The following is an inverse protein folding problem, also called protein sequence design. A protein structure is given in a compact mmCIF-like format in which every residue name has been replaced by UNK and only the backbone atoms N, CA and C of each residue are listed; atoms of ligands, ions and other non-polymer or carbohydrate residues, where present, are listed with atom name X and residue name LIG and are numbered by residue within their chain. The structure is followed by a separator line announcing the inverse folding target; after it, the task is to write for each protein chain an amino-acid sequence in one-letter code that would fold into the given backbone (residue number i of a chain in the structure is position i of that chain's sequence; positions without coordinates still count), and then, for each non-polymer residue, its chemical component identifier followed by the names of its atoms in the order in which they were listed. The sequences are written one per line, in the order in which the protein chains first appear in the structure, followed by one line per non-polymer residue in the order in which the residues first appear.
data_IF_248770155685
#
_entry.id   IF_248770155685
#
_cell.length_a   1.000
_cell.length_b   1.000
_cell.length_c   1.000
_cell.angle_alpha   90.00
_cell.angle_beta   90.00
_cell.angle_gamma   90.00
#
_symmetry.space_group_name_H-M   'P 1'
#
loop_
_entity.id
_entity.type
_entity.pdbx_description
1 polymer ?
#
# COMPACT_ATOMS: atom_id res chain seq x y z
N UNK A 1 2.12 -9.69 -2.95
CA UNK A 1 0.82 -10.16 -3.11
C UNK A 1 0.47 -11.55 -3.00
N UNK A 2 1.21 -13.02 -3.51
CA UNK A 2 0.70 -14.16 -3.36
C UNK A 2 0.45 -14.72 -2.13
N UNK A 3 0.80 -14.31 -0.58
CA UNK A 3 1.20 -14.25 0.48
C UNK A 3 -0.50 -13.68 1.40
N UNK A 4 -0.58 -12.24 0.54
CA UNK A 4 -2.16 -12.07 0.71
C UNK A 4 -2.98 -12.66 0.31
N UNK A 5 -3.01 -13.38 -1.03
CA UNK A 5 -4.46 -14.04 -1.14
C UNK A 5 -4.14 -15.54 -1.12
N UNK A 6 -3.19 -16.23 -0.18
CA UNK A 6 -3.41 -17.54 0.20
C UNK A 6 -4.01 -17.40 1.69
N UNK A 7 -3.80 -16.29 2.44
CA UNK A 7 -4.37 -15.86 3.58
C UNK A 7 -5.80 -16.44 3.56
N UNK A 8 -6.11 -17.51 4.65
CA UNK A 8 -7.58 -17.89 4.95
C UNK A 8 -8.62 -16.81 5.35
N UNK A 9 -8.11 -15.18 5.48
CA UNK A 9 -8.71 -14.10 5.97
C UNK A 9 -9.13 -13.38 4.30
N UNK A 10 -8.27 -13.71 4.07
CA UNK A 10 -8.04 -12.93 2.48
C UNK A 10 -9.99 -12.26 2.21
N UNK A 11 -10.57 -13.42 1.49
CA UNK A 11 -11.57 -13.50 1.26
C UNK A 11 -12.71 -12.49 2.15
N UNK A 12 -12.57 -13.19 3.43
CA UNK A 12 -13.80 -12.56 4.67
C UNK A 12 -13.66 -10.92 4.73
N UNK A 13 -11.92 -10.64 4.62
CA UNK A 13 -11.88 -8.98 4.67
C UNK A 13 -12.44 -8.31 3.46
N UNK A 14 -12.00 -9.37 2.17
CA UNK A 14 -12.83 -8.22 0.66
C UNK A 14 -14.04 -7.67 1.46
N UNK A 15 -14.81 -9.11 1.89
CA UNK A 15 -16.15 -9.12 1.35
C UNK A 15 -16.55 -7.95 3.09
N UNK A 16 -15.82 -7.84 3.79
CA UNK A 16 -16.36 -6.84 4.50
C UNK A 16 -16.06 -5.42 4.30
N UNK A 17 -15.22 -5.30 3.78
CA UNK A 17 -14.85 -4.17 3.17
C UNK A 17 -16.13 -3.50 2.21
N UNK A 18 -15.92 -4.55 1.31
CA UNK A 18 -17.27 -4.07 0.07
C UNK A 18 -18.50 -4.28 0.61
N UNK A 19 -18.97 -4.58 1.70
CA UNK A 19 -20.12 -3.93 2.60
C UNK A 19 -20.07 -2.86 3.11
N UNK A 20 -18.93 -2.58 4.07
CA UNK A 20 -18.78 -1.57 4.37
C UNK A 20 -18.73 -0.02 3.88
N UNK A 21 -18.35 -0.08 2.50
CA UNK A 21 -18.23 0.73 1.83
C UNK A 21 -19.03 0.62 0.36
N UNK A 22 -20.06 -0.21 0.00
CA UNK A 22 -20.56 -0.33 -0.79
C UNK A 22 -20.07 -0.59 -2.40
N UNK A 23 -19.53 -1.62 -2.03
CA UNK A 23 -18.37 -1.40 -3.43
C UNK A 23 -18.23 -2.94 -3.83
N UNK A 24 -18.09 -3.63 -5.01
CA UNK A 24 -18.25 -4.96 -5.40
C UNK A 24 -17.16 -5.55 -4.79
N UNK A 25 -17.52 -7.29 -4.53
CA UNK A 25 -15.68 -7.61 -3.21
C UNK A 25 -14.86 -8.21 -3.93
N UNK A 26 -14.60 -7.98 -5.44
CA UNK A 26 -13.78 -8.32 -6.65
C UNK A 26 -12.94 -6.81 -6.26
N UNK A 27 -13.72 -5.65 -5.92
CA UNK A 27 -12.99 -4.13 -6.53
C UNK A 27 -11.84 -4.60 -5.04
N UNK A 28 -13.00 -4.82 -3.97
CA UNK A 28 -12.15 -4.89 -2.62
C UNK A 28 -10.94 -5.50 -2.39
N UNK A 29 -10.85 -6.92 -3.25
CA UNK A 29 -10.43 -7.92 -3.56
C UNK A 29 -8.69 -7.36 -4.03
N UNK A 30 -8.91 -6.52 -5.54
CA UNK A 30 -7.94 -6.02 -6.33
C UNK A 30 -7.57 -4.88 -5.09
N UNK A 31 -8.09 -4.05 -4.53
CA UNK A 31 -7.21 -3.24 -3.31
C UNK A 31 -6.24 -4.05 -2.57
N UNK A 32 -6.73 -4.72 -2.06
CA UNK A 32 -5.83 -5.52 -0.72
C UNK A 32 -5.08 -5.92 -1.28
N UNK A 33 -4.80 -6.85 -3.04
CA UNK A 33 -3.66 -6.90 -3.51
C UNK A 33 -2.89 -5.58 -4.24
N UNK A 34 -3.49 -4.60 -4.59
CA UNK A 34 -2.70 -3.22 -4.86
C UNK A 34 -2.01 -2.77 -3.57
N UNK A 35 -2.63 -2.95 -2.15
CA UNK A 35 -2.32 -2.72 -1.09
C UNK A 35 -0.43 -3.57 -0.64
N UNK A 36 -0.72 -4.92 -1.27
CA UNK A 36 0.06 -5.29 -1.18
C UNK A 36 1.45 -5.50 -1.60
N UNK A 37 0.70 -4.83 -3.48
CA UNK A 37 1.99 -4.53 -4.19
C UNK A 37 2.81 -3.15 -3.95
N UNK A 38 1.50 -2.23 -3.31
CA UNK A 38 2.45 -0.67 -3.31
C UNK A 38 3.31 -0.57 -1.74
N UNK A 39 2.90 -0.96 -0.72
CA UNK A 39 3.23 -0.75 0.44
C UNK A 39 5.01 -0.75 1.17
N UNK A 40 5.98 -1.07 0.20
CA UNK A 40 7.29 -0.91 -0.01
C UNK A 40 7.49 -0.29 -0.72
N UNK A 41 6.65 -0.09 -2.12
CA UNK A 41 7.20 0.91 -3.11
C UNK A 41 8.25 2.44 -2.77
N UNK A 42 7.90 2.68 -1.91
CA UNK A 42 8.57 3.73 -0.80
C UNK A 42 10.08 3.65 -0.81
N UNK A 43 10.70 2.11 -0.84
CA UNK A 43 11.73 1.65 -0.87
C UNK A 43 12.59 2.11 -2.12
N UNK A 44 12.07 2.41 -2.94
CA UNK A 44 11.90 2.99 -4.57
C UNK A 44 12.68 4.29 -4.72
N UNK A 45 12.28 4.90 -3.68
CA UNK A 45 12.26 6.29 -3.78
C UNK A 45 13.78 6.83 -3.96
N UNK A 46 14.09 7.45 -4.75
CA UNK A 46 16.10 7.97 -5.52
C UNK A 46 16.54 8.63 -4.27
N UNK A 47 15.67 8.89 -3.30
CA UNK A 47 16.21 9.16 -1.84
C UNK A 47 17.41 7.95 -0.94
N UNK A 48 16.97 6.86 -1.53
CA UNK A 48 17.64 5.86 -0.91
C UNK A 48 18.33 5.11 -1.84
N UNK A 49 18.80 5.50 -2.56
CA UNK A 49 19.76 5.24 -3.95
C UNK A 49 21.33 4.65 -3.88
N UNK A 50 21.58 4.83 -2.45
CA UNK A 50 22.75 4.32 -1.74
C UNK A 50 22.47 3.21 -0.40
N UNK A 51 21.00 3.57 0.37
CA UNK A 51 20.96 2.60 1.09
C UNK A 51 20.93 0.87 0.81
N UNK A 52 21.80 0.43 1.67
CA UNK A 52 21.77 -0.87 1.67
C UNK A 52 20.64 -1.66 2.67
N UNK A 53 20.38 -1.32 3.85
CA UNK A 53 19.94 -1.70 4.63
C UNK A 53 19.11 -0.91 5.71
N UNK A 54 18.66 0.30 5.57
CA UNK A 54 17.87 1.58 5.96
C UNK A 54 17.19 1.90 5.14
N UNK A 55 16.00 1.89 5.23
CA UNK A 55 15.01 3.09 4.20
C UNK A 55 13.71 3.71 5.09
N UNK A 56 14.87 5.01 6.22
CA UNK A 56 13.59 5.46 6.74
C UNK A 56 12.43 6.29 6.09
N UNK A 57 11.55 6.33 6.62
CA UNK A 57 10.09 6.66 5.96
C UNK A 57 9.74 6.33 4.59
N UNK A 58 10.00 4.85 4.23
CA UNK A 58 9.58 4.63 2.78
C UNK A 58 7.94 4.23 3.16
N UNK A 59 7.73 4.12 4.18
CA UNK A 59 6.30 3.62 4.70
C UNK A 59 4.80 4.99 3.85
N UNK A 60 5.64 6.28 4.20
CA UNK A 60 5.07 7.67 4.06
C UNK A 60 4.90 8.02 2.72
N UNK A 61 6.05 7.33 1.80
CA UNK A 61 6.29 7.77 0.24
C UNK A 61 5.47 6.36 -0.23
N UNK A 62 5.15 5.15 0.19
CA UNK A 62 4.56 4.35 -0.30
C UNK A 62 2.92 4.53 -0.01
N UNK A 63 2.56 5.34 1.20
CA UNK A 63 1.37 5.56 1.00
C UNK A 63 1.10 7.11 0.42
N UNK A 64 2.17 8.05 0.40
CA UNK A 64 2.09 8.93 -1.09
C UNK A 64 1.71 8.57 -2.52
N UNK A 65 2.46 7.12 -2.64
CA UNK A 65 2.57 6.98 -3.98
C UNK A 65 1.42 6.19 -3.87
N UNK A 66 0.63 5.79 -3.08
CA UNK A 66 -0.81 4.82 -3.65
C UNK A 66 -1.70 5.97 -3.54
N UNK A 67 -1.94 6.77 -2.47
CA UNK A 67 -2.43 8.26 -2.79
C UNK A 67 -2.90 9.00 -3.99
N UNK A 68 -1.68 9.15 -4.53
CA UNK A 68 -1.95 9.54 -6.15
C UNK A 68 -2.52 9.04 -7.05
N UNK A 69 -2.53 7.19 -7.01
CA UNK A 69 -2.72 5.98 -7.96
C UNK A 69 -4.10 6.30 -7.43
N UNK A 70 -4.83 6.23 -6.27
CA UNK A 70 -5.90 6.16 -6.39
C UNK A 70 -6.98 7.11 -6.68
N UNK A 71 -6.20 8.16 -6.11
CA UNK A 71 -6.68 9.85 -6.66
C UNK A 71 -7.38 9.36 -7.66
N UNK A 72 -6.20 9.46 -8.56
CA UNK A 72 -6.17 9.18 -10.26
C UNK A 72 -6.97 8.20 -10.85
N UNK A 73 -7.15 7.28 -10.23
CA UNK A 73 -7.97 6.23 -10.66
C UNK A 73 -9.88 6.78 -9.96
N UNK A 74 -9.71 8.00 -9.07
CA UNK A 74 -10.99 8.41 -8.96
C UNK A 74 -11.74 7.24 -7.38
N UNK A 75 -10.96 6.75 -7.31
CA UNK A 75 -11.19 5.93 -5.53
C UNK A 75 -10.83 6.27 -4.65
N UNK A 76 -10.52 8.23 -4.48
CA UNK A 76 -10.61 9.18 -3.86
C UNK A 76 -11.07 10.55 -4.24
N UNK A 77 -12.31 10.81 -3.50
CA UNK A 77 -12.58 11.86 -4.25
C UNK A 77 -13.50 12.63 -3.04
N UNK A 78 -13.51 14.26 -2.79
CA UNK A 78 -13.97 14.79 -1.89
C UNK A 78 -13.42 14.10 -0.41
N UNK A 79 -14.80 13.75 0.44
CA UNK A 79 -14.47 13.35 1.83
C UNK A 79 -14.09 12.14 2.05
N UNK A 80 -12.04 12.32 2.46
CA UNK A 80 -11.42 11.03 2.21
C UNK A 80 -12.52 9.90 3.20
N UNK A 81 -12.77 10.17 4.29
CA UNK A 81 -13.38 9.21 5.18
C UNK A 81 -14.49 8.24 4.65
N UNK A 82 -15.01 8.31 3.16
CA UNK A 82 -16.38 7.78 2.77
C UNK A 82 -15.28 6.83 1.38
N UNK A 83 -13.98 7.01 1.51
CA UNK A 83 -13.64 6.16 0.10
C UNK A 83 -13.37 5.09 0.77
N UNK A 84 -13.27 3.63 0.03
CA UNK A 84 -12.37 2.63 0.32
C UNK A 84 -11.01 2.69 -0.15
N UNK A 85 -10.71 3.98 -0.85
CA UNK A 85 -8.83 3.85 -0.95
C UNK A 85 -8.39 4.67 0.61
N UNK A 86 -9.23 5.24 1.64
CA UNK A 86 -8.77 5.85 2.75
C UNK A 86 -8.29 4.38 3.45
N UNK A 87 -8.88 3.70 3.98
CA UNK A 87 -8.29 2.54 4.57
C UNK A 87 -7.06 1.42 3.60
N UNK A 88 -7.08 1.96 3.12
CA UNK A 88 -5.62 1.29 2.01
C UNK A 88 -4.31 2.07 2.03
N UNK A 89 -4.45 3.35 2.03
CA UNK A 89 -3.59 4.97 2.30
C UNK A 89 -3.06 4.36 3.99
N UNK A 90 -3.84 4.27 4.81
CA UNK A 90 -3.41 4.46 5.68
C UNK A 90 -2.93 3.45 6.06
N UNK A 91 -3.10 1.95 6.23
CA UNK A 91 -2.75 1.10 6.04
C UNK A 91 -1.44 1.00 5.17
N UNK A 92 -0.91 1.47 4.30
CA UNK A 92 0.21 1.49 3.41
C UNK A 92 1.53 2.40 4.80
N UNK A 93 0.67 3.53 5.26
CA UNK A 93 0.96 4.53 5.97
C UNK A 93 1.53 3.87 7.37
N UNK A 94 0.91 2.83 7.97
CA UNK A 94 1.06 2.44 8.97
C UNK A 94 2.08 1.23 9.15
N UNK A 95 2.17 0.53 8.18
CA UNK A 95 2.50 -0.95 8.12
C UNK A 95 3.46 -1.04 9.07
N UNK A 96 4.51 -0.53 9.17
CA UNK A 96 5.56 -0.79 10.41
C UNK A 96 5.54 0.05 11.75
N UNK A 97 4.35 0.59 11.55
CA UNK A 97 3.64 1.68 12.65
C UNK A 97 4.54 0.97 14.05
N UNK A 98 4.37 -0.20 14.46
CA UNK A 98 4.69 -0.62 16.03
C UNK A 98 5.82 -0.17 16.46
N UNK A 99 6.75 0.59 15.57
CA UNK A 99 7.84 1.26 16.55
C UNK A 99 8.42 2.76 16.01
N UNK A 100 7.79 3.30 15.14
CA UNK A 100 7.63 4.68 14.84
C UNK A 100 6.87 5.52 13.99
N UNK A 101 6.43 7.22 14.93
CA UNK A 101 5.89 8.06 13.97
C UNK A 101 6.42 8.26 13.17
N UNK A 102 4.95 8.97 11.74
CA UNK A 102 5.34 9.21 10.94
C UNK A 102 6.42 10.60 10.99
N UNK A 103 7.67 10.86 10.56
CA UNK A 103 7.91 12.12 10.52
C UNK A 103 7.77 12.86 9.32
N UNK A 104 7.67 14.83 9.73
CA UNK A 104 7.00 15.11 8.45
C UNK A 104 8.01 15.86 7.59
N UNK A 105 9.57 15.44 7.92
CA UNK A 105 10.42 16.09 6.62
C UNK A 105 10.95 15.27 6.16
N UNK A 106 10.54 14.05 5.56
CA UNK A 106 10.62 13.33 4.54
C UNK A 106 11.00 14.56 2.95
N UNK A 107 11.93 14.50 2.55
CA UNK A 107 12.30 15.54 1.56
C UNK A 107 11.52 14.80 0.86
N UNK A 108 10.95 15.57 -0.28
CA UNK A 108 10.14 14.31 -1.52
C UNK A 108 11.23 14.32 -2.66
N UNK A 109 11.62 13.02 -2.91
CA UNK A 109 12.29 12.63 -3.75
C UNK A 109 11.54 12.15 -5.45
N UNK A 110 11.95 11.85 -6.41
CA UNK A 110 11.47 11.06 -7.36
C UNK A 110 11.47 9.38 -7.38
N UNK A 111 10.84 8.63 -7.84
CA UNK A 111 11.02 7.43 -8.08
C UNK A 111 11.71 6.78 -9.03
N UNK A 112 13.01 6.67 -9.10
CA UNK A 112 14.10 5.70 -9.52
C UNK A 112 13.75 4.48 -10.42
N UNK A 113 13.78 4.41 -11.78
CA UNK A 113 13.38 3.53 -12.60
C UNK A 113 14.46 2.33 -12.49
N UNK A 114 15.08 2.15 -11.04
CA UNK A 114 15.71 0.51 -10.65
C UNK A 114 14.68 0.13 -9.75
N UNK A 115 13.09 -0.02 -9.80
CA UNK A 115 12.43 -0.57 -9.26
C UNK A 115 11.95 -1.24 -10.50
N UNK A 116 12.76 -2.02 -11.05
CA UNK A 116 12.19 -2.93 -12.01
C UNK A 116 11.30 -4.68 -11.21
N UNK A 117 11.79 -4.57 -9.75
CA UNK A 117 11.09 -5.47 -9.38
C UNK A 117 9.67 -5.01 -9.13
N UNK A 118 8.95 -3.70 -8.74
CA UNK A 118 7.90 -3.51 -8.63
C UNK A 118 7.06 -3.09 -9.65
N UNK A 119 7.47 -2.54 -10.44
CA UNK A 119 7.38 -2.67 -12.17
C UNK A 119 6.44 -3.69 -12.73
N UNK A 120 7.55 -5.13 -12.48
CA UNK A 120 7.57 -6.02 -13.05
C UNK A 120 6.17 -7.16 -11.78
N UNK A 121 6.09 -6.59 -10.77
CA UNK A 121 4.85 -6.95 -9.79
C UNK A 121 3.91 -6.67 -10.87
N UNK A 122 3.64 -5.47 -10.57
CA UNK A 122 2.59 -4.44 -11.43
C UNK A 122 1.99 -5.03 -12.75
N UNK A 123 3.15 -5.14 -13.42
CA UNK A 123 3.18 -5.87 -14.99
C UNK A 123 2.25 -7.25 -14.42
N UNK A 124 2.72 -8.13 -13.59
CA UNK A 124 2.22 -9.47 -13.40
C UNK A 124 0.63 -9.75 -12.29
N UNK A 125 0.39 -8.42 -12.12
CA UNK A 125 -0.74 -7.96 -11.55
C UNK A 125 -1.51 -8.69 -12.13
N UNK A 126 -3.26 -9.41 -12.12
CA UNK A 126 -4.23 -9.62 -12.81
C UNK A 126 -5.49 -9.40 -12.13
N UNK A 127 -5.73 -7.57 -11.99
CA UNK A 127 -6.81 -7.56 -11.55
C UNK A 127 -8.19 -8.09 -12.11
N UNK A 128 -9.32 -8.09 -11.49
CA UNK A 128 -10.67 -8.67 -11.80
C UNK A 128 -11.62 -7.43 -12.05
N UNK A 129 -11.41 -6.29 -12.02
CA UNK A 129 -12.14 -5.16 -11.97
C UNK A 129 -11.50 -4.40 -13.31
N UNK A 130 -12.24 -3.58 -13.78
CA UNK A 130 -11.92 -2.23 -14.61
C UNK A 130 -11.14 -1.23 -14.24
N UNK A 131 -11.67 -0.68 -12.90
CA UNK A 131 -11.13 0.18 -11.52
C UNK A 131 -9.50 -0.52 -11.08
N UNK A 132 -9.77 -1.91 -11.11
CA UNK A 132 -8.39 -2.56 -10.82
C UNK A 132 -7.76 -2.27 -12.05
N UNK A 133 -7.52 -2.32 -13.45
CA UNK A 133 -7.13 -2.11 -14.31
C UNK A 133 -6.56 -1.00 -14.55
N UNK A 134 -7.15 0.25 -14.36
CA UNK A 134 -6.89 1.02 -13.87
C UNK A 134 -5.85 1.77 -13.18
N UNK A 135 -6.10 1.09 -11.61
CA UNK A 135 -5.03 1.01 -10.57
C UNK A 135 -3.35 0.74 -10.93
N UNK A 136 -3.86 -0.26 -11.94
CA UNK A 136 -2.66 -1.02 -12.50
C UNK A 136 -1.94 -0.62 -13.43
N UNK A 137 -2.59 0.47 -14.46
CA UNK A 137 -1.86 0.99 -15.38
C UNK A 137 -1.15 2.26 -14.78
N UNK A 138 -1.95 3.26 -13.80
CA UNK A 138 -1.06 4.02 -13.18
C UNK A 138 0.00 3.85 -12.14
N UNK A 139 -0.16 2.68 -11.68
CA UNK A 139 0.89 2.72 -10.73
C UNK A 139 1.93 2.44 -11.61
N UNK A 140 2.25 1.54 -12.73
CA UNK A 140 3.25 0.80 -13.81
C UNK A 140 3.94 2.75 -14.36
N UNK A 141 2.85 3.82 -14.27
CA UNK A 141 3.11 4.64 -15.31
C UNK A 141 3.88 6.06 -13.96
N UNK A 142 3.30 5.85 -13.05
CA UNK A 142 3.65 6.58 -11.83
C UNK A 142 4.99 6.42 -11.37
N UNK A 143 5.55 5.36 -11.34
CA UNK A 143 6.99 4.96 -10.80
C UNK A 143 8.30 6.06 -11.56
N UNK A 144 7.62 6.73 -12.70
CA UNK A 144 8.16 7.52 -13.49
C UNK A 144 8.32 9.14 -13.32
N UNK A 145 7.08 9.41 -12.15
CA UNK A 145 7.01 10.60 -12.17
C UNK A 145 7.99 11.27 -10.84
N UNK A 146 8.08 12.54 -10.99
CA UNK A 146 9.34 13.16 -10.28
C UNK A 146 9.07 13.21 -8.87
N UNK A 147 7.91 13.88 -8.88
CA UNK A 147 7.98 14.31 -7.24
C UNK A 147 6.38 14.40 -6.82
N UNK A 148 5.69 14.14 -5.77
CA UNK A 148 4.93 13.78 -4.92
C UNK A 148 4.89 14.75 -3.58
N UNK A 149 3.88 15.51 -3.04
CA UNK A 149 4.19 16.24 -1.79
C UNK A 149 2.46 15.56 -1.42
N UNK A 150 1.99 14.56 -1.07
CA UNK A 150 1.14 14.28 -0.23
C UNK A 150 1.01 14.54 1.35
N UNK A 151 2.14 14.62 2.33
CA UNK A 151 1.88 14.38 3.47
C UNK A 151 0.84 15.27 4.45
N UNK A 152 0.54 16.55 3.86
CA UNK A 152 -0.59 16.82 4.37
C UNK A 152 -2.08 15.82 4.14
N UNK A 153 -2.23 14.80 3.08
CA UNK A 153 -3.47 13.89 3.18
C UNK A 153 -3.28 13.44 3.71
N UNK A 154 -1.80 12.31 3.60
CA UNK A 154 -1.86 11.27 5.07
C UNK A 154 -2.34 11.36 6.11
N UNK A 155 -1.75 12.94 7.11
CA UNK A 155 -2.28 13.13 8.25
C UNK A 155 -3.51 13.07 8.57
N UNK A 156 -4.61 14.16 7.54
CA UNK A 156 -5.40 14.09 7.54
C UNK A 156 -6.74 12.73 7.11
N UNK A 157 -5.98 12.28 6.26
CA UNK A 157 -6.02 10.71 6.76
C UNK A 157 -6.11 10.12 7.93
N UNK A 158 -5.19 9.80 8.49
CA UNK A 158 -4.59 9.42 9.90
C UNK A 158 -5.70 10.31 10.78
N UNK A 159 -6.42 11.46 10.68
CA UNK A 159 -6.79 11.86 11.50
C UNK A 159 -8.40 11.36 11.55
N UNK A 160 -8.58 11.41 10.39
CA UNK A 160 -9.86 10.64 9.72
C UNK A 160 -10.50 9.08 9.94
N UNK A 161 -9.43 8.74 10.34
CA UNK A 161 -9.47 7.40 10.63
C UNK A 161 -9.82 7.25 12.49
N UNK A 162 -8.63 8.03 12.90
CA UNK A 162 -8.99 8.21 14.89
C UNK A 162 -10.30 8.75 15.15
N UNK A 163 -11.04 9.68 13.68
CA UNK A 163 -12.62 10.28 14.35
C UNK A 163 -13.53 8.93 13.68
N UNK A 164 -13.02 7.49 13.24
CA UNK A 164 -14.42 6.72 12.43
C UNK A 164 -13.83 5.39 12.49
N UNK A 165 -14.99 4.60 13.49
CA UNK A 165 -14.83 3.40 13.65
C UNK A 165 -14.57 2.14 12.50
N UNK A 166 -15.35 2.67 11.46
CA UNK A 166 -15.07 2.16 10.27
C UNK A 166 -14.47 2.58 9.79
N UNK A 167 -13.76 3.37 9.38
CA UNK A 167 -12.33 3.50 8.86
C UNK A 167 -11.23 2.74 9.90
N UNK A 168 -11.06 2.98 11.50
CA UNK A 168 -10.05 2.07 12.33
C UNK A 168 -10.31 0.42 11.88
N UNK A 169 -11.77 0.26 12.03
CA UNK A 169 -12.10 -1.21 11.41
C UNK A 169 -11.48 -1.97 10.16
N UNK A 170 -11.46 -1.13 8.88
CA UNK A 170 -11.25 -1.38 7.51
C UNK A 170 -9.86 -1.14 8.15
N UNK A 171 -8.89 -0.63 8.30
CA UNK A 171 -7.74 -0.19 8.02
C UNK A 171 -7.10 -1.18 8.88
N UNK A 172 -7.53 -1.75 10.21
CA UNK A 172 -7.19 -3.02 10.62
C UNK A 172 -7.38 -4.35 10.19
N UNK A 173 -8.05 -4.32 9.72
CA UNK A 173 -8.33 -5.29 8.74
C UNK A 173 -7.19 -5.77 7.43
N UNK A 174 -6.70 -4.62 7.02
CA UNK A 174 -5.90 -4.67 5.86
C UNK A 174 -4.56 -4.73 6.61
N UNK A 175 -4.31 -4.02 7.86
CA UNK A 175 -3.03 -4.11 8.65
C UNK A 175 -2.85 -5.75 8.83
N UNK A 176 -3.98 -6.11 9.24
CA UNK A 176 -3.37 -7.75 10.07
C UNK A 176 -2.92 -8.55 8.24
N UNK A 177 -3.68 -8.33 7.27
CA UNK A 177 -3.52 -9.05 5.94
C UNK A 177 -1.97 -9.09 5.57
N UNK A 178 -1.60 -7.54 5.66
CA UNK A 178 -0.50 -6.85 5.14
C UNK A 178 0.71 -7.04 6.03
N UNK A 179 0.72 -7.58 7.66
CA UNK A 179 1.52 -7.85 8.60
C UNK A 179 1.97 -9.49 8.67
N UNK A 180 0.88 -9.81 8.33
CA UNK A 180 1.38 -11.36 8.45
C UNK A 180 2.25 -11.98 7.19
N UNK A 181 1.47 -11.10 5.81
CA UNK A 181 2.29 -11.59 4.59
C UNK A 181 3.71 -11.17 4.51
N UNK A 182 3.85 -10.18 5.12
CA UNK A 182 5.55 -9.74 5.51
C UNK A 182 6.22 -10.57 6.14
N UNK A 183 5.59 -10.79 7.69
CA UNK A 183 6.21 -11.79 8.31
C UNK A 183 6.46 -13.12 7.25
N UNK A 184 5.67 -13.58 6.76
CA UNK A 184 5.78 -14.87 6.05
C UNK A 184 6.90 -15.16 5.62
N UNK A 185 7.00 -14.02 4.33
CA UNK A 185 7.95 -13.60 3.62
C UNK A 185 9.14 -13.75 3.99
N UNK A 186 9.96 -12.73 5.51
CA UNK A 186 10.79 -12.65 6.19
C UNK A 186 11.37 -13.85 6.95
N UNK A 187 10.28 -14.74 7.04
CA UNK A 187 10.71 -16.23 7.66
C UNK A 187 11.20 -17.15 6.41
N UNK A 188 10.43 -16.81 5.56
CA UNK A 188 11.23 -17.72 4.48
C UNK A 188 12.46 -17.38 3.58
N UNK A 189 12.76 -16.01 3.99
CA UNK A 189 14.02 -15.58 3.24
C UNK A 189 14.87 -15.89 4.24
N UNK A 190 14.66 -15.79 5.33
CA UNK A 190 15.71 -16.33 6.96
C UNK A 190 16.18 -17.75 6.43
N UNK A 191 15.26 -18.72 6.24
CA UNK A 191 15.47 -20.02 6.18
C UNK A 191 16.55 -20.55 5.22
N UNK A 192 16.18 -19.99 3.75
CA UNK A 192 17.03 -19.74 2.50
C UNK A 192 18.55 -19.23 2.26
N UNK A 193 18.76 -18.10 3.77
CA UNK A 193 20.18 -17.60 3.96
C UNK A 193 20.83 -18.64 4.42
N UNK A 194 20.21 -19.45 5.76
CA UNK A 194 20.98 -20.07 6.46
C UNK A 194 21.24 -22.07 6.34
N UNK A 195 21.03 -22.26 5.13
CA UNK A 195 20.82 -23.85 3.98
C UNK A 195 22.79 -23.35 3.65
N UNK A 196 23.48 -24.29 4.64
CA UNK A 196 25.33 -24.14 3.86
C UNK A 196 25.20 -24.89 2.78
N UNK A 197 26.00 -24.05 1.82
CA UNK A 197 26.39 -24.97 1.11
C UNK A 197 27.35 -26.22 0.61
#
# INVERSE_FOLDING_TARGET
MEEVRRDPAFDPVARKLAGVFGVEPDLAMDLLEFTALVHDVGKADVAYKNAVEYFSLHESRSADFAYYVLHRAGLLRGVIALHIGSPVIIAVALHHYSHKAPRPDAKVGGFETRCNAHIEAFKGWAPRTAEGATLKGLAASTLKVEEFNTYAVVLSSINAVNNSAKLRGATSAILGLLNKADRTVARRNRHTASSPI
#
